data_IF_976341109098
#
_entry.id   IF_976341109098
#
_cell.length_a   1.000
_cell.length_b   1.000
_cell.length_c   1.000
_cell.angle_alpha   90.00
_cell.angle_beta   90.00
_cell.angle_gamma   90.00
#
_symmetry.space_group_name_H-M   'P 1'
#
loop_
_entity.id
_entity.type
_entity.pdbx_description
1 polymer ?
#
# COMPACT_ATOMS: atom_id res chain seq x y z
N UNK A 1 19.51 4.47 -10.98
CA UNK A 1 18.27 3.96 -10.21
C UNK A 1 17.48 5.12 -9.88
N UNK A 2 16.18 5.26 -10.22
CA UNK A 2 15.46 6.88 -9.71
C UNK A 2 14.69 5.60 -8.54
N UNK A 3 15.03 6.80 -7.40
CA UNK A 3 14.13 6.79 -6.20
C UNK A 3 12.43 6.90 -6.31
N UNK A 4 12.10 5.90 -6.66
CA UNK A 4 9.98 5.99 -6.69
C UNK A 4 10.04 5.60 -5.30
N UNK A 5 9.57 6.78 -4.33
CA UNK A 5 8.90 6.38 -3.08
C UNK A 5 8.35 6.17 -2.98
N UNK A 6 6.73 6.12 -4.24
CA UNK A 6 5.45 5.34 -4.26
C UNK A 6 6.15 3.53 -4.17
N UNK A 7 6.51 3.72 -4.81
CA UNK A 7 7.07 1.83 -4.83
C UNK A 7 7.53 1.28 -3.36
N UNK A 8 8.16 2.50 -2.45
CA UNK A 8 9.36 2.12 -1.26
C UNK A 8 8.25 1.70 -0.29
N UNK A 9 7.57 3.17 -0.12
CA UNK A 9 6.20 2.94 0.69
C UNK A 9 5.24 1.81 0.64
N UNK A 10 5.34 1.03 -0.73
CA UNK A 10 4.84 -0.32 -1.00
C UNK A 10 5.59 -1.51 -0.16
N UNK A 11 6.71 -1.66 0.23
CA UNK A 11 7.26 -2.98 1.19
C UNK A 11 6.16 -3.56 2.08
N UNK A 12 6.18 -4.47 1.50
CA UNK A 12 5.07 -5.64 2.20
C UNK A 12 5.88 -6.13 3.51
N UNK A 13 5.09 -5.94 4.18
CA UNK A 13 5.78 -7.14 5.75
C UNK A 13 5.70 -8.40 5.36
N UNK A 14 6.69 -9.12 5.70
CA UNK A 14 6.80 -10.87 5.49
C UNK A 14 5.68 -11.47 6.73
N UNK A 15 4.64 -12.06 5.84
CA UNK A 15 4.03 -12.67 6.62
C UNK A 15 2.37 -12.74 6.42
N UNK A 16 1.60 -13.51 6.71
CA UNK A 16 -0.24 -13.32 6.49
C UNK A 16 -0.40 -11.98 7.61
N UNK A 17 -1.40 -11.20 7.16
CA UNK A 17 -1.52 -10.12 7.75
C UNK A 17 -2.69 -11.06 8.87
N UNK A 18 -2.43 -10.23 10.23
CA UNK A 18 -3.47 -10.84 11.32
C UNK A 18 -5.03 -9.99 10.97
N UNK A 19 -5.56 -11.26 11.37
CA UNK A 19 -7.27 -10.58 11.46
C UNK A 19 -8.04 -10.66 13.09
N UNK A 20 -7.99 -9.36 13.42
CA UNK A 20 -8.55 -9.29 14.55
C UNK A 20 -9.84 -9.05 15.08
N UNK A 21 -10.86 -8.76 14.00
CA UNK A 21 -12.26 -8.71 14.21
C UNK A 21 -12.92 -9.45 13.55
N UNK A 22 -13.76 -10.16 13.55
CA UNK A 22 -14.79 -10.97 12.97
C UNK A 22 -15.13 -10.69 11.68
N UNK A 23 -15.19 -9.60 11.30
CA UNK A 23 -14.93 -9.13 9.63
C UNK A 23 -13.95 -7.98 9.85
N UNK A 24 -13.15 -8.79 8.13
CA UNK A 24 -11.97 -8.60 7.66
C UNK A 24 -12.00 -7.11 7.35
N UNK A 25 -13.27 -6.45 6.84
CA UNK A 25 -13.76 -5.28 6.25
C UNK A 25 -13.82 -4.62 7.40
N UNK A 26 -14.11 -4.69 9.08
CA UNK A 26 -13.73 -4.00 10.09
C UNK A 26 -12.35 -3.68 10.34
N UNK A 27 -11.20 -5.01 9.81
CA UNK A 27 -9.99 -4.38 10.22
C UNK A 27 -9.10 -3.69 9.23
N UNK A 28 -10.05 -3.92 7.83
CA UNK A 28 -9.11 -2.71 6.90
C UNK A 28 -9.56 -2.08 6.99
N UNK A 29 -10.74 -1.35 7.30
CA UNK A 29 -11.19 0.22 7.62
C UNK A 29 -10.62 0.73 8.76
N UNK A 30 -10.56 -0.05 9.91
CA UNK A 30 -9.22 0.69 11.33
C UNK A 30 -7.87 0.86 10.44
N UNK A 31 -7.45 0.08 9.60
CA UNK A 31 -6.40 -0.02 9.30
C UNK A 31 -5.80 1.42 8.29
N UNK A 32 -6.99 1.80 7.38
CA UNK A 32 -6.78 2.90 6.51
C UNK A 32 -7.17 4.41 7.98
N UNK A 33 -7.93 3.84 8.63
CA UNK A 33 -8.31 5.06 9.58
C UNK A 33 -6.98 5.60 10.42
N UNK A 34 -6.23 4.82 10.81
CA UNK A 34 -5.20 4.93 11.60
C UNK A 34 -4.46 5.65 10.51
N UNK A 35 -3.63 4.79 9.41
CA UNK A 35 -2.75 5.65 8.65
C UNK A 35 -3.53 7.08 7.88
N UNK A 36 -4.60 7.70 7.68
CA UNK A 36 -5.06 8.90 7.78
C UNK A 36 -4.62 9.55 8.91
N UNK A 37 -5.36 9.20 10.22
CA UNK A 37 -4.94 9.61 11.82
C UNK A 37 -3.45 10.19 11.77
N UNK A 38 -2.60 9.22 11.12
CA UNK A 38 -0.83 9.34 11.47
C UNK A 38 -0.39 10.43 10.31
N UNK A 39 -1.00 10.29 9.13
CA UNK A 39 -0.45 11.28 8.38
C UNK A 39 -1.19 12.89 8.85
N UNK A 40 -2.31 12.79 9.14
CA UNK A 40 -2.98 14.35 9.25
C UNK A 40 -2.66 14.47 10.46
N UNK A 41 -1.75 13.57 11.48
CA UNK A 41 -1.07 14.45 12.68
C UNK A 41 0.25 14.92 12.60
N UNK A 42 1.01 14.31 11.35
CA UNK A 42 2.11 14.70 11.40
C UNK A 42 2.38 16.21 10.21
N UNK A 43 1.16 15.98 9.21
CA UNK A 43 1.06 16.79 8.66
C UNK A 43 0.68 18.61 9.30
N UNK A 44 -0.24 18.66 10.42
CA UNK A 44 -0.58 19.33 11.17
C UNK A 44 0.71 20.09 12.27
N UNK A 45 1.53 18.88 12.75
CA UNK A 45 2.99 19.20 13.23
C UNK A 45 3.22 20.30 12.48
N UNK A 46 3.76 19.30 11.08
CA UNK A 46 4.64 19.48 9.83
C UNK A 46 4.08 21.76 9.89
N UNK A 47 3.10 22.01 9.48
CA UNK A 47 1.93 23.13 9.19
C UNK A 47 2.44 23.87 10.30
N UNK A 48 2.36 23.39 11.60
CA UNK A 48 2.52 24.30 12.76
C UNK A 48 3.92 25.40 12.95
N UNK A 49 5.21 23.74 12.73
CA UNK A 49 6.15 24.06 12.72
C UNK A 49 6.48 25.87 11.79
N UNK A 50 5.98 25.31 10.67
CA UNK A 50 6.40 26.03 9.32
C UNK A 50 5.63 27.50 9.88
N UNK A 51 4.77 27.58 9.75
CA UNK A 51 4.18 29.00 10.28
C UNK A 51 4.78 29.57 11.47
N UNK A 52 5.50 28.68 12.86
CA UNK A 52 5.68 29.67 13.85
C UNK A 52 7.15 30.20 13.59
N UNK A 53 7.92 29.12 12.28
CA UNK A 53 9.20 29.44 11.76
C UNK A 53 9.39 31.11 11.01
N UNK A 54 8.45 31.05 9.90
CA UNK A 54 8.06 32.15 8.84
C UNK A 54 7.65 33.22 10.31
N UNK A 55 6.00 33.04 10.88
CA UNK A 55 6.42 34.57 11.82
C UNK A 55 7.24 34.81 12.55
N UNK A 56 8.15 33.93 13.54
CA UNK A 56 9.18 33.96 13.91
C UNK A 56 10.56 34.47 13.08
N UNK A 57 10.47 35.08 11.98
CA UNK A 57 11.70 35.55 10.40
C UNK A 57 10.66 36.74 10.41
N UNK A 58 9.45 37.37 10.71
CA UNK A 58 8.60 38.26 10.17
C UNK A 58 8.16 37.81 8.92
N UNK A 59 8.27 36.73 7.76
CA UNK A 59 8.21 36.54 6.68
C UNK A 59 6.58 36.76 6.20
N UNK A 60 6.12 35.81 6.96
CA UNK A 60 4.52 35.65 6.56
C UNK A 60 3.85 36.02 8.06
N UNK A 61 2.80 36.66 7.29
CA UNK A 61 1.76 37.10 9.17
C UNK A 61 0.66 35.64 8.81
N UNK A 62 0.04 34.85 9.30
CA UNK A 62 -0.77 33.66 9.41
C UNK A 62 -2.59 34.06 8.62
N UNK A 63 -2.81 35.36 8.33
CA UNK A 63 -3.47 35.71 7.65
C UNK A 63 -3.74 35.62 6.39
N UNK A 64 -2.48 36.01 5.93
CA UNK A 64 -1.73 35.52 4.84
C UNK A 64 -2.10 34.24 4.30
N UNK A 65 -1.74 33.20 5.06
CA UNK A 65 -2.58 32.23 4.89
C UNK A 65 -3.77 31.42 4.31
N UNK A 66 -4.59 32.01 4.90
CA UNK A 66 -6.30 31.50 4.59
C UNK A 66 -6.46 32.44 3.28
N UNK A 67 -6.31 33.76 2.81
CA UNK A 67 -6.17 34.05 2.00
C UNK A 67 -5.43 33.95 0.46
N UNK A 68 -4.54 32.32 0.46
CA UNK A 68 -3.55 32.39 -0.46
C UNK A 68 -4.63 31.55 -1.30
N UNK A 69 -4.42 32.13 -2.57
CA UNK A 69 -5.09 30.93 -4.37
C UNK A 69 -4.53 30.28 -4.58
N UNK A 70 -4.28 29.25 -4.31
CA UNK A 70 -3.03 28.23 -5.33
C UNK A 70 -3.11 28.77 -6.70
N UNK A 71 -2.00 28.72 -7.46
CA UNK A 71 -1.98 28.91 -9.41
C UNK A 71 -1.72 27.45 -9.46
N UNK A 72 -2.20 27.69 -10.50
CA UNK A 72 -1.85 26.18 -11.99
C UNK A 72 -1.00 25.07 -11.88
N UNK A 73 0.44 25.97 -11.15
CA UNK A 73 1.48 25.09 -10.87
C UNK A 73 1.22 24.20 -9.22
N UNK A 74 1.03 25.10 -8.30
CA UNK A 74 0.79 24.41 -7.28
C UNK A 74 -0.60 23.48 -7.23
N UNK A 75 -1.67 23.64 -7.61
CA UNK A 75 -2.47 22.84 -7.94
C UNK A 75 -2.05 21.16 -8.93
N UNK A 76 -1.30 21.34 -9.56
CA UNK A 76 -1.05 20.18 -10.54
C UNK A 76 0.57 19.29 -9.01
N UNK A 77 1.26 19.89 -8.56
CA UNK A 77 1.75 19.24 -7.37
C UNK A 77 1.23 18.99 -6.33
N UNK A 78 0.33 19.58 -5.85
CA UNK A 78 -1.13 19.05 -4.82
C UNK A 78 -1.69 17.94 -5.51
N UNK A 79 -1.83 17.41 -7.07
CA UNK A 79 -2.25 16.99 -7.28
C UNK A 79 -1.50 15.49 -7.27
N UNK A 80 -0.21 15.49 -7.18
CA UNK A 80 0.51 14.44 -7.49
C UNK A 80 1.20 14.28 -5.91
N UNK A 81 0.82 15.19 -4.90
CA UNK A 81 0.64 14.84 -3.66
C UNK A 81 -0.16 13.80 -2.84
N UNK A 82 -1.25 14.47 -3.33
CA UNK A 82 -2.86 13.76 -3.70
C UNK A 82 -2.67 12.20 -3.74
N UNK A 83 -2.21 12.05 -4.73
CA UNK A 83 -1.71 10.51 -5.38
C UNK A 83 -0.64 9.75 -4.16
N UNK A 84 -0.11 10.26 -3.90
CA UNK A 84 1.14 9.77 -3.15
C UNK A 84 0.25 9.24 -1.52
N UNK A 85 -0.63 10.44 -1.35
CA UNK A 85 -0.86 10.52 0.18
C UNK A 85 -2.35 9.06 -0.08
N UNK A 86 -3.05 8.57 -1.06
CA UNK A 86 -3.96 8.24 -1.48
C UNK A 86 -3.31 6.65 -1.42
N UNK A 87 -2.24 6.46 -1.87
CA UNK A 87 -1.32 5.45 -1.94
C UNK A 87 -1.28 5.03 -0.33
N UNK A 88 -0.47 5.61 0.17
CA UNK A 88 -0.27 5.32 1.87
C UNK A 88 -0.90 5.31 2.47
N UNK A 89 -2.54 5.95 2.02
CA UNK A 89 -3.70 5.48 3.59
C UNK A 89 -4.32 4.16 2.83
N UNK A 90 -4.28 3.54 1.59
CA UNK A 90 -4.90 2.76 0.80
C UNK A 90 -3.81 1.21 0.62
N UNK A 91 -2.44 1.73 1.31
CA UNK A 91 -1.36 0.27 1.54
C UNK A 91 -2.22 -1.01 1.81
N UNK A 92 -3.22 -1.14 3.02
CA UNK A 92 -3.53 -1.96 3.45
C UNK A 92 -4.56 -2.81 1.79
N UNK A 93 -5.12 -2.22 1.37
CA UNK A 93 -5.77 -2.78 0.15
C UNK A 93 -5.00 -3.34 -1.04
N UNK A 94 -3.58 -3.17 -1.01
CA UNK A 94 -2.53 -3.22 -2.20
C UNK A 94 -2.42 -4.24 -1.49
N UNK A 95 -1.91 -4.55 -0.24
CA UNK A 95 -1.17 -5.75 0.39
C UNK A 95 -2.00 -6.74 -0.23
N UNK A 96 -3.12 -6.68 0.56
CA UNK A 96 -4.33 -8.07 -0.12
C UNK A 96 -4.52 -7.98 -1.43
N UNK A 97 -4.19 -7.31 -2.22
CA UNK A 97 -4.26 -7.62 -3.40
C UNK A 97 -3.42 -8.34 -4.18
N UNK A 98 -1.80 -8.10 -3.81
CA UNK A 98 -0.58 -8.67 -3.77
C UNK A 98 -0.18 -10.19 -2.96
N UNK A 99 -1.13 -10.23 -1.78
CA UNK A 99 -1.28 -12.03 -0.98
C UNK A 99 -2.52 -12.46 -2.14
N UNK A 100 -3.44 -12.00 -2.22
CA UNK A 100 -4.40 -12.65 -3.45
C UNK A 100 -3.54 -13.18 -4.65
N UNK A 101 -2.71 -12.45 -5.12
CA UNK A 101 -2.19 -13.09 -6.42
C UNK A 101 -0.96 -13.79 -6.04
N UNK A 102 -0.10 -14.08 -4.94
CA UNK A 102 0.60 -14.53 -4.20
C UNK A 102 -0.14 -16.34 -4.34
N UNK A 103 -0.83 -16.26 -3.01
CA UNK A 103 -2.21 -17.28 -3.15
C UNK A 103 -2.43 -17.88 -4.49
N UNK A 104 -2.59 -17.25 -5.61
CA UNK A 104 -3.26 -17.96 -6.99
C UNK A 104 -1.74 -18.04 -7.33
N UNK A 105 -1.00 -17.95 -7.51
CA UNK A 105 0.10 -18.42 -7.80
C UNK A 105 0.68 -20.16 -7.47
N UNK A 106 1.03 -19.97 -6.11
CA UNK A 106 0.85 -21.18 -5.49
C UNK A 106 -0.30 -21.98 -5.45
N UNK A 107 -1.53 -21.64 -5.26
CA UNK A 107 -2.66 -22.74 -6.16
C UNK A 107 -1.87 -23.22 -7.21
N UNK A 108 -1.85 -22.59 -8.40
CA UNK A 108 -1.68 -23.30 -9.56
C UNK A 108 -0.20 -23.89 -9.55
N UNK A 109 0.91 -23.50 -9.30
CA UNK A 109 2.07 -24.27 -8.72
C UNK A 109 1.73 -25.37 -8.24
N UNK A 110 1.08 -25.90 -6.88
CA UNK A 110 0.82 -27.19 -6.31
C UNK A 110 -0.36 -27.89 -7.73
N UNK A 111 -0.93 -27.19 -8.12
CA UNK A 111 -2.19 -27.83 -9.20
C UNK A 111 -1.11 -28.89 -10.63
N UNK A 112 -0.16 -27.68 -11.02
CA UNK A 112 0.42 -28.82 -11.79
C UNK A 112 1.81 -29.43 -11.31
N UNK A 113 2.03 -29.29 -10.08
CA UNK A 113 2.97 -30.37 -9.47
C UNK A 113 1.78 -31.60 -9.48
N UNK A 114 1.09 -31.30 -8.72
CA UNK A 114 0.04 -33.07 -8.49
C UNK A 114 -0.58 -33.25 -10.14
N UNK A 115 -0.91 -32.80 -10.63
CA UNK A 115 -0.74 -33.21 -12.24
C UNK A 115 0.60 -33.85 -13.23
N UNK A 116 1.94 -33.54 -12.45
CA UNK A 116 3.03 -33.75 -13.02
C UNK A 116 3.37 -35.59 -12.29
N UNK A 117 2.65 -35.37 -11.03
CA UNK A 117 3.01 -36.39 -10.59
C UNK A 117 1.73 -37.85 -10.83
N UNK A 118 0.67 -37.56 -10.67
CA UNK A 118 -0.41 -38.26 -11.53
C UNK A 118 0.18 -39.01 -12.65
N UNK A 119 0.45 -37.93 -13.91
CA UNK A 119 1.31 -38.50 -14.83
C UNK A 119 2.51 -39.74 -15.13
N UNK A 120 3.13 -38.74 -14.53
CA UNK A 120 4.31 -39.88 -13.89
C UNK A 120 3.71 -41.34 -13.25
N UNK A 121 2.72 -41.26 -12.56
CA UNK A 121 2.46 -42.62 -12.07
C UNK A 121 1.72 -43.39 -12.99
N UNK A 122 0.99 -42.72 -13.77
CA UNK A 122 -0.09 -42.92 -14.84
C UNK A 122 0.71 -44.15 -15.75
N UNK A 123 2.35 -43.30 -15.82
CA UNK A 123 3.50 -43.78 -16.90
C UNK A 123 3.81 -45.30 -15.97
N UNK A 124 4.18 -45.14 -15.01
CA UNK A 124 4.90 -46.33 -14.43
C UNK A 124 3.95 -46.95 -14.15
N UNK A 125 2.90 -47.39 -14.12
CA UNK A 125 2.19 -48.13 -14.03
C UNK A 125 1.81 -48.95 -15.47
N UNK A 126 1.67 -48.37 -16.27
CA UNK A 126 1.56 -48.85 -17.70
C UNK A 126 2.83 -49.71 -18.02
N UNK A 127 3.96 -49.11 -18.23
CA UNK A 127 5.67 -49.57 -18.11
C UNK A 127 5.10 -51.09 -17.02
N UNK A 128 4.64 -51.09 -15.86
CA UNK A 128 4.64 -52.62 -14.82
C UNK A 128 3.85 -53.07 -15.52
N UNK A 129 2.85 -52.85 -16.57
CA UNK A 129 1.21 -53.99 -16.73
C UNK A 129 2.08 -54.46 -18.77
N UNK A 130 3.09 -53.81 -19.25
CA UNK A 130 3.44 -53.89 -20.06
C UNK A 130 4.81 -55.02 -19.97
N UNK A 131 5.30 -55.20 -19.12
CA UNK A 131 6.38 -56.16 -18.66
C UNK A 131 6.22 -57.39 -17.98
#
# INVERSE_FOLDING_TARGET
MTFDPIDMAGNKARGKRPVFFKDTDTDRLLSILMAVAGELAVARERVDTLERLLEARGILERAEIEGYEPDTAAARERGLWHQEFIARILRVIQQEIEQFDEDREAQQQARKENVSATTELEELIEELATS
#
